data_IF_196877146375
#
_entry.id   IF_196877146375
#
_cell.length_a   1.000
_cell.length_b   1.000
_cell.length_c   1.000
_cell.angle_alpha   90.00
_cell.angle_beta   90.00
_cell.angle_gamma   90.00
#
_symmetry.space_group_name_H-M   'P 1'
#
loop_
_entity.id
_entity.type
_entity.pdbx_description
1 polymer ?
#
# COMPACT_ATOMS: atom_id res chain seq x y z
N UNK A 1 -4.02 13.67 -3.49
CA UNK A 1 -5.64 12.86 -3.25
C UNK A 1 -6.41 13.83 -4.25
N UNK A 2 -6.26 14.37 -5.17
CA UNK A 2 -6.98 15.20 -6.56
C UNK A 2 -7.46 13.86 -7.33
N UNK A 3 -6.96 13.02 -7.79
CA UNK A 3 -7.54 11.55 -8.63
C UNK A 3 -8.62 10.89 -8.05
N UNK A 4 -7.89 11.02 -6.66
CA UNK A 4 -9.44 9.94 -5.88
C UNK A 4 -10.60 10.69 -5.96
N UNK A 5 -11.15 12.05 -5.74
CA UNK A 5 -11.63 12.79 -5.29
C UNK A 5 -12.57 12.97 -7.02
N UNK A 6 -11.51 13.19 -8.09
CA UNK A 6 -12.09 13.68 -9.52
C UNK A 6 -12.86 12.82 -9.74
N UNK A 7 -12.35 11.29 -9.73
CA UNK A 7 -12.57 10.07 -10.16
C UNK A 7 -13.44 9.49 -9.67
N UNK A 8 -14.09 9.97 -7.90
CA UNK A 8 -14.73 9.63 -7.07
C UNK A 8 -14.72 7.90 -7.07
N UNK A 9 -13.61 7.58 -6.56
CA UNK A 9 -12.17 6.51 -6.34
C UNK A 9 -12.81 6.03 -4.75
N UNK A 10 -13.08 4.93 -4.52
CA UNK A 10 -13.12 4.67 -2.77
C UNK A 10 -11.69 4.37 -1.98
N UNK A 11 -10.51 4.52 -3.35
CA UNK A 11 -9.07 3.79 -2.51
C UNK A 11 -8.22 3.57 -4.22
N UNK A 12 -6.76 3.20 -3.33
CA UNK A 12 -6.10 3.21 -4.17
C UNK A 12 -5.00 1.56 -4.17
N UNK A 13 -4.62 1.14 -5.19
CA UNK A 13 -4.07 -0.09 -4.92
C UNK A 13 -2.55 0.21 -5.49
N UNK A 14 -1.40 -0.55 -4.87
CA UNK A 14 0.07 -0.58 -5.36
C UNK A 14 0.22 -1.70 -6.15
N UNK A 15 0.63 -1.84 -7.43
CA UNK A 15 1.12 -3.03 -7.98
C UNK A 15 2.64 -3.41 -8.21
N UNK A 16 3.35 -2.45 -7.34
CA UNK A 16 5.05 -2.82 -7.94
C UNK A 16 5.43 -4.20 -7.71
N UNK A 17 5.52 -4.76 -8.88
CA UNK A 17 6.39 -5.99 -9.09
C UNK A 17 7.71 -5.60 -10.06
N UNK A 18 8.80 -6.17 -9.23
CA UNK A 18 8.90 -6.51 -7.82
C UNK A 18 10.00 -5.47 -7.32
N UNK A 19 10.42 -4.81 -5.65
CA UNK A 19 11.42 -4.32 -5.53
C UNK A 19 12.54 -5.15 -5.60
N UNK A 20 13.85 -4.88 -6.77
CA UNK A 20 15.25 -5.98 -6.75
C UNK A 20 15.89 -5.08 -6.02
N UNK A 21 16.25 -4.24 -5.12
CA UNK A 21 17.43 -3.96 -4.17
C UNK A 21 16.77 -3.12 -2.66
N UNK A 22 17.94 -3.57 -1.76
CA UNK A 22 17.53 -2.72 -0.66
C UNK A 22 16.73 -1.72 -0.32
N UNK A 23 17.28 -0.95 -1.28
CA UNK A 23 16.57 0.64 -1.34
C UNK A 23 14.66 0.05 -1.93
N UNK A 24 15.10 -0.07 -3.11
CA UNK A 24 13.78 -0.43 -3.44
C UNK A 24 12.69 -1.03 -2.54
N UNK A 25 13.27 -1.94 -1.81
CA UNK A 25 12.84 -2.68 -0.86
C UNK A 25 12.01 -1.80 0.82
N UNK A 26 13.14 -0.76 0.68
CA UNK A 26 12.51 0.40 1.88
C UNK A 26 11.62 1.31 1.35
N UNK A 27 11.67 1.92 -0.02
CA UNK A 27 10.79 2.55 -0.58
C UNK A 27 9.19 1.73 -0.96
N UNK A 28 9.56 1.02 -1.16
CA UNK A 28 8.59 -0.19 -0.72
C UNK A 28 7.73 -0.01 0.19
N UNK A 29 8.32 0.26 1.76
CA UNK A 29 7.95 0.50 2.97
C UNK A 29 7.64 1.83 2.99
N UNK A 30 8.05 2.83 2.65
CA UNK A 30 7.73 3.75 3.20
C UNK A 30 6.85 4.57 2.38
N UNK A 31 6.77 4.01 0.66
CA UNK A 31 5.55 4.69 0.40
C UNK A 31 4.15 4.00 0.76
N UNK A 32 3.84 3.33 1.08
CA UNK A 32 2.56 2.68 2.07
C UNK A 32 1.67 3.54 3.03
N UNK A 33 3.44 3.47 3.80
CA UNK A 33 3.04 4.09 5.40
C UNK A 33 2.31 5.90 4.97
N UNK A 34 3.38 6.29 4.51
CA UNK A 34 3.14 7.79 3.79
C UNK A 34 1.92 7.93 3.00
N UNK A 35 1.60 7.21 1.89
CA UNK A 35 0.28 6.95 1.17
C UNK A 35 -1.08 6.83 2.54
N UNK A 36 -1.04 5.52 3.29
CA UNK A 36 -2.06 5.46 4.68
C UNK A 36 -2.34 6.79 4.84
N UNK A 37 -1.15 7.14 5.98
CA UNK A 37 -1.13 8.61 6.77
C UNK A 37 -1.96 10.03 5.92
N UNK A 38 -1.67 10.09 4.58
CA UNK A 38 -2.07 11.19 3.65
C UNK A 38 -3.44 10.90 3.39
N UNK A 39 -3.54 9.54 3.08
CA UNK A 39 -5.52 9.09 2.62
C UNK A 39 -6.58 9.53 4.13
N UNK A 40 -5.87 9.13 5.68
CA UNK A 40 -6.32 8.85 6.86
C UNK A 40 -6.73 10.84 6.69
N UNK A 41 -5.43 11.85 6.36
CA UNK A 41 -5.91 12.93 6.61
C UNK A 41 -6.30 13.71 5.93
N UNK A 42 -6.58 13.18 4.68
CA UNK A 42 -7.86 13.94 3.74
C UNK A 42 -9.16 13.12 4.16
N UNK A 43 -9.07 11.94 4.72
CA UNK A 43 -10.43 11.28 4.69
C UNK A 43 -11.26 12.27 6.02
N UNK A 44 -10.32 12.27 6.78
CA UNK A 44 -10.80 12.91 8.39
C UNK A 44 -10.94 15.17 7.92
N UNK A 45 -10.07 15.47 7.41
CA UNK A 45 -10.08 16.73 6.85
C UNK A 45 -11.55 17.19 6.01
N UNK A 46 -12.86 15.87 5.22
CA UNK A 46 -13.12 16.55 4.55
C UNK A 46 -14.81 15.17 5.51
N UNK A 47 -14.42 14.84 6.83
CA UNK A 47 -15.66 14.18 7.40
C UNK A 47 -16.26 13.20 6.33
N UNK A 48 -15.17 12.02 5.93
CA UNK A 48 -15.59 11.31 5.10
C UNK A 48 -15.21 10.11 5.51
N UNK A 49 -15.41 8.28 5.08
CA UNK A 49 -15.01 7.43 5.46
C UNK A 49 -13.83 7.22 4.39
N UNK A 50 -12.73 6.35 5.65
CA UNK A 50 -11.50 5.92 5.35
C UNK A 50 -11.17 5.25 3.67
N UNK A 51 -10.26 5.80 2.85
CA UNK A 51 -10.25 5.63 1.43
C UNK A 51 -9.46 4.17 2.03
N UNK A 52 -10.04 3.36 1.09
CA UNK A 52 -8.92 1.84 0.91
C UNK A 52 -7.91 1.92 0.03
N UNK A 53 -7.18 1.28 0.77
CA UNK A 53 -5.77 1.47 0.54
C UNK A 53 -4.86 -0.17 0.04
N UNK A 54 -4.69 -0.62 -0.50
CA UNK A 54 -4.35 -2.29 -1.32
C UNK A 54 -2.75 -2.57 -1.59
N UNK A 55 -2.25 -3.36 -1.26
CA UNK A 55 -0.90 -3.42 -2.20
C UNK A 55 -0.85 -5.17 -2.29
N UNK A 56 -0.59 -5.29 -4.00
CA UNK A 56 -0.39 -6.72 -4.41
C UNK A 56 0.90 -6.84 -4.59
N UNK A 57 0.67 -8.21 -3.56
CA UNK A 57 2.43 -8.95 -2.88
C UNK A 57 2.73 -10.17 -3.62
N UNK A 58 3.90 -10.57 -3.70
CA UNK A 58 4.20 -11.46 -4.60
C UNK A 58 3.93 -12.84 -3.60
N UNK A 59 3.32 -13.75 -4.27
CA UNK A 59 2.92 -15.42 -4.03
C UNK A 59 4.40 -16.02 -4.01
N UNK A 60 5.94 -15.84 -4.30
CA UNK A 60 6.77 -16.73 -4.81
C UNK A 60 7.99 -16.20 -3.46
N UNK A 61 8.55 -17.64 -2.64
CA UNK A 61 9.23 -17.65 -1.49
C UNK A 61 10.29 -16.90 -1.46
N UNK A 62 10.63 -16.03 -2.81
CA UNK A 62 11.80 -15.91 -3.30
C UNK A 62 11.50 -14.19 -2.51
N UNK A 63 10.91 -13.74 -3.18
CA UNK A 63 10.57 -12.41 -2.88
C UNK A 63 9.62 -11.95 -1.58
N UNK A 64 8.53 -13.00 -1.50
CA UNK A 64 7.94 -13.02 -0.14
C UNK A 64 9.46 -12.46 1.61
N UNK A 65 10.47 -13.10 1.20
CA UNK A 65 11.10 -13.00 2.26
C UNK A 65 11.52 -11.71 2.37
N UNK A 66 11.81 -10.10 1.03
CA UNK A 66 11.44 -9.35 1.61
C UNK A 66 10.46 -8.12 2.12
N UNK A 67 9.43 -8.88 2.49
CA UNK A 67 8.09 -8.37 2.72
C UNK A 67 7.45 -9.13 4.11
N UNK A 68 8.49 -9.56 4.44
CA UNK A 68 8.11 -10.38 5.66
C UNK A 68 7.67 -9.63 7.38
N UNK A 69 8.92 -8.24 7.10
CA UNK A 69 8.72 -7.33 8.15
C UNK A 69 7.30 -6.37 7.48
N UNK A 70 6.65 -5.86 6.79
CA UNK A 70 5.52 -5.61 6.26
C UNK A 70 4.58 -6.05 6.74
N UNK A 71 4.51 -7.87 6.62
CA UNK A 71 3.44 -8.00 7.39
C UNK A 71 3.53 -8.74 8.89
N UNK A 72 3.87 -7.48 9.32
CA UNK A 72 4.29 -7.52 11.08
C UNK A 72 3.72 -6.43 10.77
N UNK A 73 3.63 -5.48 10.41
CA UNK A 73 3.46 -3.69 10.78
C UNK A 73 1.74 -3.96 10.56
N UNK A 74 1.24 -2.70 11.36
CA UNK A 74 -0.24 -2.30 10.97
C UNK A 74 -0.48 -2.53 10.22
N UNK A 75 -0.23 -2.11 8.62
CA UNK A 75 -0.68 -2.38 7.00
C UNK A 75 -0.94 -4.34 7.15
N UNK A 76 -0.66 -4.83 7.67
CA UNK A 76 -1.32 -6.48 7.33
C UNK A 76 -2.42 -6.50 6.39
N UNK A 77 -3.89 -5.73 7.11
CA UNK A 77 -4.94 -5.43 6.12
C UNK A 77 -5.23 -4.79 4.81
N UNK A 78 -3.87 -4.35 4.41
CA UNK A 78 -3.50 -3.72 3.46
C UNK A 78 -2.87 -4.19 2.33
N UNK A 79 -2.69 -5.21 2.85
CA UNK A 79 -1.63 -6.18 1.77
C UNK A 79 -2.64 -7.45 1.37
N UNK A 80 -2.86 -7.89 0.24
CA UNK A 80 -2.94 -8.96 -0.36
C UNK A 80 -2.18 -9.64 -1.50
N UNK A 81 -1.95 -11.03 -1.04
CA UNK A 81 -0.94 -11.91 -2.35
C UNK A 81 -1.40 -12.20 -3.58
N UNK A 82 -1.44 -11.94 -4.27
CA UNK A 82 -1.21 -11.83 -5.52
C UNK A 82 -0.40 -12.97 -6.50
N UNK A 83 -1.22 -14.03 -7.22
CA UNK A 83 -0.18 -14.74 -8.24
C UNK A 83 0.02 -14.23 -9.31
N UNK A 84 1.27 -13.96 -9.68
CA UNK A 84 1.24 -13.34 -11.02
C UNK A 84 2.72 -14.41 -11.43
#
# INVERSE_FOLDING_TARGET
MQLLNDLGLDGFDIDWEYPKTPAEAADHIQLPQDLRAALDGSAAAKGQHDYLFTAAMPCGPRQLSNYLYLMSCELRRDFFPVSV
#
